data_IF_894069945074
#
_entry.id   IF_894069945074
#
_cell.length_a   1.000
_cell.length_b   1.000
_cell.length_c   1.000
_cell.angle_alpha   90.00
_cell.angle_beta   90.00
_cell.angle_gamma   90.00
#
_symmetry.space_group_name_H-M   'P 1'
#
loop_
_entity.id
_entity.type
_entity.pdbx_description
1 polymer ?
#
# COMPACT_ATOMS: atom_id res chain seq x y z
N UNK A 1 4.22 -8.01 -17.39
CA UNK A 1 2.82 -7.97 -16.66
C UNK A 1 3.23 -7.13 -15.46
N UNK A 2 1.29 -6.62 -15.13
CA UNK A 2 1.32 -6.64 -13.67
C UNK A 2 0.70 -8.01 -12.99
N UNK A 3 1.28 -8.27 -11.89
CA UNK A 3 1.55 -9.34 -11.61
C UNK A 3 0.00 -9.72 -10.60
N UNK A 4 -0.78 -8.83 -10.33
CA UNK A 4 -1.98 -8.38 -9.69
C UNK A 4 -2.57 -7.60 -10.20
N UNK A 5 -4.25 -7.09 -10.58
CA UNK A 5 -5.08 -5.95 -10.70
C UNK A 5 -6.46 -6.82 -10.92
N UNK A 6 -7.51 -5.61 -10.39
CA UNK A 6 -8.61 -6.09 -10.47
C UNK A 6 -9.33 -4.75 -11.61
N UNK A 7 -10.40 -5.16 -11.82
CA UNK A 7 -11.28 -4.04 -12.67
C UNK A 7 -12.47 -4.49 -12.72
N UNK A 8 -13.54 -3.55 -12.60
CA UNK A 8 -15.13 -4.02 -12.58
C UNK A 8 -15.99 -5.80 -13.10
N UNK A 9 -14.66 -6.04 -13.75
CA UNK A 9 -15.57 -7.25 -14.43
C UNK A 9 -14.34 -8.82 -14.19
N UNK A 10 -13.62 -8.37 -13.38
CA UNK A 10 -12.23 -9.31 -13.18
C UNK A 10 -11.13 -9.37 -11.95
N UNK A 11 -10.62 -9.98 -11.09
CA UNK A 11 -9.73 -10.17 -10.23
C UNK A 11 -8.66 -10.88 -11.60
N UNK A 12 -7.18 -10.71 -11.48
CA UNK A 12 -6.64 -11.43 -11.81
C UNK A 12 -5.20 -11.39 -10.47
N UNK A 13 -4.39 -12.04 -10.62
CA UNK A 13 -3.23 -12.69 -9.78
C UNK A 13 -2.60 -13.88 -9.61
N UNK A 14 -1.09 -13.57 -9.53
CA UNK A 14 -0.29 -14.57 -9.99
C UNK A 14 -0.40 -15.65 -8.62
N UNK A 15 -1.04 -17.09 -8.40
CA UNK A 15 -0.97 -17.70 -7.17
C UNK A 15 0.13 -17.67 -6.71
N UNK A 16 1.45 -17.32 -7.15
CA UNK A 16 3.11 -18.27 -7.27
C UNK A 16 3.57 -17.86 -6.53
N UNK A 17 4.43 -17.97 -4.69
CA UNK A 17 4.96 -17.65 -4.40
C UNK A 17 6.21 -17.43 -4.42
N UNK A 18 6.92 -18.09 -5.24
CA UNK A 18 8.14 -17.62 -5.39
C UNK A 18 8.58 -16.36 -6.91
N UNK A 19 7.45 -16.36 -7.61
CA UNK A 19 7.04 -14.94 -8.56
C UNK A 19 6.79 -13.82 -7.49
N UNK A 20 6.40 -13.67 -6.25
CA UNK A 20 6.37 -12.27 -5.39
C UNK A 20 7.54 -12.10 -4.68
N UNK A 21 7.90 -13.35 -4.08
CA UNK A 21 9.42 -13.19 -3.73
C UNK A 21 10.40 -12.59 -4.56
N UNK A 22 10.67 -13.14 -6.36
CA UNK A 22 11.46 -12.18 -6.72
C UNK A 22 10.74 -10.72 -7.51
N UNK A 23 9.47 -10.27 -7.00
CA UNK A 23 9.07 -8.94 -7.98
C UNK A 23 9.81 -8.32 -6.05
N UNK A 24 9.24 -8.73 -5.10
CA UNK A 24 9.97 -8.08 -4.01
C UNK A 24 11.31 -7.60 -3.85
N UNK A 25 12.29 -9.11 -3.94
CA UNK A 25 13.21 -8.51 -4.25
C UNK A 25 14.06 -7.99 -4.93
N UNK A 26 13.27 -7.29 -5.96
CA UNK A 26 13.55 -6.67 -7.17
C UNK A 26 13.63 -5.69 -6.90
N UNK A 27 13.13 -4.60 -5.85
CA UNK A 27 12.40 -3.54 -5.43
C UNK A 27 13.49 -2.99 -4.33
N UNK A 28 14.59 -3.72 -4.59
CA UNK A 28 15.94 -3.87 -3.62
C UNK A 28 17.07 -3.16 -4.44
N UNK A 29 16.93 -3.61 -5.94
CA UNK A 29 18.09 -3.67 -6.55
C UNK A 29 18.67 -1.76 -6.81
N UNK A 30 19.70 -2.04 -6.75
CA UNK A 30 20.31 -0.66 -6.70
C UNK A 30 20.01 0.08 -5.03
N UNK A 31 19.83 -0.59 -4.22
CA UNK A 31 20.13 -0.08 -2.93
C UNK A 31 21.45 -0.05 -2.84
N UNK A 32 21.99 0.73 -1.32
CA UNK A 32 23.55 0.39 -1.18
C UNK A 32 23.27 -0.46 -0.49
N UNK A 33 24.40 -1.62 -0.51
CA UNK A 33 24.53 -2.63 0.59
C UNK A 33 24.75 -2.57 2.13
N UNK A 34 24.11 -2.57 2.94
CA UNK A 34 23.81 -2.66 4.38
C UNK A 34 23.11 -3.60 5.17
N UNK A 35 22.67 -3.29 6.74
CA UNK A 35 22.23 -4.16 7.46
C UNK A 35 20.91 -4.54 7.25
N UNK A 36 20.34 -2.84 6.41
CA UNK A 36 18.63 -3.20 6.22
C UNK A 36 18.60 -4.05 5.29
N UNK A 37 19.68 -3.37 4.26
CA UNK A 37 19.45 -4.35 2.68
C UNK A 37 19.35 -6.24 3.09
N UNK A 38 20.29 -6.18 3.69
CA UNK A 38 20.12 -7.44 4.01
C UNK A 38 18.90 -8.45 4.89
N UNK A 39 18.89 -8.03 5.91
CA UNK A 39 17.89 -8.16 6.59
C UNK A 39 16.18 -8.34 5.85
N UNK A 40 15.86 -7.21 4.73
CA UNK A 40 14.82 -7.19 4.44
C UNK A 40 14.90 -8.29 2.82
N UNK A 41 16.29 -8.52 2.32
CA UNK A 41 16.68 -9.56 1.76
C UNK A 41 16.16 -11.04 2.40
N UNK A 42 16.67 -10.79 3.49
CA UNK A 42 16.30 -12.49 4.53
C UNK A 42 14.70 -13.02 4.74
N UNK A 43 13.80 -11.59 5.12
CA UNK A 43 12.76 -11.61 5.16
C UNK A 43 11.71 -12.01 3.94
N UNK A 44 11.98 -11.12 2.42
CA UNK A 44 11.90 -11.70 1.46
C UNK A 44 11.63 -13.01 0.95
N UNK A 45 13.23 -13.51 0.97
CA UNK A 45 13.76 -14.90 0.59
C UNK A 45 13.03 -15.60 1.28
N UNK A 46 12.52 -15.69 2.81
CA UNK A 46 12.43 -16.70 4.05
C UNK A 46 11.42 -16.88 4.92
N UNK A 47 10.62 -15.57 5.00
CA UNK A 47 9.30 -15.25 5.74
C UNK A 47 7.62 -15.22 4.93
N UNK A 48 7.95 -15.08 3.47
CA UNK A 48 6.76 -15.00 2.63
C UNK A 48 6.34 -16.10 2.75
N UNK A 49 5.03 -16.17 2.82
CA UNK A 49 4.46 -17.60 3.21
C UNK A 49 2.89 -17.46 2.12
N UNK A 50 2.39 -18.71 2.15
CA UNK A 50 0.76 -18.88 1.54
C UNK A 50 0.34 -17.83 1.80
N UNK A 51 -0.06 -17.41 3.09
CA UNK A 51 -0.98 -16.15 3.44
C UNK A 51 -0.74 -14.72 2.68
N UNK A 52 0.37 -14.22 2.46
CA UNK A 52 0.98 -12.97 1.75
C UNK A 52 0.20 -13.03 0.79
N UNK A 53 0.47 -14.90 -0.20
CA UNK A 53 -0.19 -14.38 -1.48
C UNK A 53 -2.07 -14.37 -1.49
N UNK A 54 -2.22 -15.08 -0.29
CA UNK A 54 -4.02 -14.29 -0.06
C UNK A 54 -3.96 -13.11 0.06
N UNK A 55 -2.94 -12.78 0.84
CA UNK A 55 -3.26 -11.05 0.96
C UNK A 55 -3.62 -10.13 -0.44
N UNK A 56 -2.70 -10.82 -0.95
CA UNK A 56 -2.36 -9.95 -2.42
C UNK A 56 -3.79 -10.03 -3.11
N UNK A 57 -4.74 -11.29 -3.10
CA UNK A 57 -5.53 -11.62 -3.43
C UNK A 57 -6.85 -10.64 -2.84
N UNK A 58 -7.02 -10.67 -1.42
CA UNK A 58 -7.60 -9.81 -0.49
C UNK A 58 -7.34 -8.62 -1.47
N UNK A 59 -6.76 -7.94 -1.41
CA UNK A 59 -6.63 -6.76 -1.88
C UNK A 59 -7.12 -6.10 -3.11
N UNK A 60 -6.94 -7.30 -4.22
CA UNK A 60 -7.78 -6.72 -5.19
C UNK A 60 -9.05 -7.06 -4.83
N UNK A 61 -9.81 -7.90 -3.82
CA UNK A 61 -10.93 -8.14 -3.63
C UNK A 61 -11.41 -6.82 -2.99
N UNK A 62 -11.18 -6.72 -2.13
CA UNK A 62 -11.25 -5.21 -1.86
C UNK A 62 -11.71 -4.33 -1.75
N UNK A 63 -11.21 -3.98 -3.15
CA UNK A 63 -11.62 -3.06 -3.64
C UNK A 63 -13.09 -2.77 -4.81
N UNK A 64 -13.34 -4.05 -4.59
CA UNK A 64 -15.27 -4.31 -4.78
C UNK A 64 -15.91 -3.68 -3.51
N UNK A 65 -15.49 -3.35 -2.20
CA UNK A 65 -16.13 -3.74 -1.54
C UNK A 65 -16.84 -2.01 -1.71
N UNK A 66 -18.04 -2.00 -1.15
CA UNK A 66 -18.90 -0.92 -1.16
C UNK A 66 -18.60 0.24 -0.03
N UNK A 67 -17.40 0.18 0.52
CA UNK A 67 -17.15 1.00 1.43
C UNK A 67 -15.93 2.09 0.47
N UNK A 68 -15.87 1.54 -0.50
CA UNK A 68 -15.04 2.44 -1.40
C UNK A 68 -16.28 3.43 -2.41
N UNK A 69 -16.21 4.67 -2.61
CA UNK A 69 -17.11 4.94 -3.87
C UNK A 69 -16.94 5.67 -4.92
N UNK A 70 -15.00 5.49 -4.74
CA UNK A 70 -14.36 5.60 -6.36
C UNK A 70 -14.43 4.97 -7.11
N UNK A 71 -14.74 5.39 -8.37
CA UNK A 71 -15.07 4.20 -9.07
C UNK A 71 -13.88 3.92 -10.07
N UNK A 72 -13.36 3.14 -10.48
CA UNK A 72 -12.01 2.33 -11.00
C UNK A 72 -11.62 3.12 -12.67
N UNK A 73 -12.76 3.82 -13.22
CA UNK A 73 -12.36 4.91 -14.27
C UNK A 73 -11.61 6.10 -13.85
N UNK A 74 -11.87 6.13 -12.36
CA UNK A 74 -11.49 7.84 -11.82
C UNK A 74 -10.05 7.46 -11.44
N UNK A 75 -9.39 6.21 -11.33
CA UNK A 75 -8.08 6.18 -11.14
C UNK A 75 -6.92 7.07 -12.03
N UNK A 76 -5.93 7.73 -11.26
CA UNK A 76 -5.43 8.28 -10.00
C UNK A 76 -6.00 9.62 -9.53
N UNK A 77 -7.07 9.28 -8.43
CA UNK A 77 -8.04 10.47 -7.89
C UNK A 77 -6.90 10.90 -7.00
N UNK A 78 -7.13 11.97 -5.86
CA UNK A 78 -6.57 12.90 -5.18
C UNK A 78 -6.85 12.04 -3.70
N UNK A 79 -7.30 11.08 -4.11
CA UNK A 79 -7.63 9.68 -2.24
C UNK A 79 -7.08 8.63 -2.65
N UNK A 80 -6.63 8.44 -4.08
CA UNK A 80 -6.17 6.98 -4.47
C UNK A 80 -5.09 6.33 -3.40
N UNK A 81 -4.45 6.72 -2.54
CA UNK A 81 -3.35 6.97 -1.69
C UNK A 81 -4.15 6.16 -0.77
N UNK A 82 -5.30 7.37 -0.13
CA UNK A 82 -5.99 6.31 0.86
C UNK A 82 -6.86 5.06 0.89
N UNK A 83 -7.37 4.90 -0.41
CA UNK A 83 -7.76 3.63 -1.29
C UNK A 83 -7.32 2.64 -1.15
N UNK A 84 -5.66 2.65 -1.53
CA UNK A 84 -4.46 1.56 -1.54
C UNK A 84 -4.14 1.36 -0.58
N UNK A 85 -4.09 2.21 0.78
CA UNK A 85 -3.80 2.16 2.02
C UNK A 85 -4.32 1.06 2.53
N UNK A 86 -6.23 1.60 2.56
CA UNK A 86 -7.07 0.76 2.98
C UNK A 86 -7.40 -0.68 2.14
N UNK A 87 -7.11 -0.50 1.42
CA UNK A 87 -7.25 -2.33 0.62
C UNK A 87 -6.24 -2.98 1.11
N UNK A 88 -4.97 -2.26 1.58
CA UNK A 88 -3.54 -3.17 2.02
C UNK A 88 -3.49 -3.46 3.73
N UNK A 89 -4.06 -2.08 3.88
CA UNK A 89 -4.54 -2.80 5.75
C UNK A 89 -5.44 -4.00 6.20
N UNK A 90 -6.87 -3.24 5.71
CA UNK A 90 -7.66 -4.91 5.53
C UNK A 90 -7.29 -6.05 4.80
N UNK A 91 -6.76 -6.49 4.10
CA UNK A 91 -6.21 -7.80 3.15
C UNK A 91 -5.29 -8.03 4.35
N UNK A 92 -4.31 -7.35 5.01
CA UNK A 92 -3.25 -7.81 5.85
C UNK A 92 -3.84 -8.48 6.70
N UNK A 93 -5.01 -7.68 7.48
CA UNK A 93 -5.46 -7.84 8.71
C UNK A 93 -6.68 -9.39 8.78
N UNK A 94 -7.11 -9.88 7.56
CA UNK A 94 -7.63 -10.74 7.16
C UNK A 94 -7.01 -11.94 6.68
N UNK A 95 -6.03 -12.01 6.28
CA UNK A 95 -5.13 -13.20 5.72
C UNK A 95 -3.49 -12.95 6.41
N UNK A 96 -3.23 -12.36 6.58
CA UNK A 96 -1.70 -12.46 7.82
C UNK A 96 -2.15 -12.90 9.07
N UNK A 97 -1.23 -13.88 9.63
CA UNK A 97 -1.75 -14.37 11.10
C UNK A 97 -0.78 -12.86 11.89
N UNK A 98 -0.87 -12.58 13.27
CA UNK A 98 -0.57 -11.18 14.38
C UNK A 98 0.41 -11.24 14.02
N UNK A 99 2.02 -12.08 13.68
CA UNK A 99 2.95 -12.10 13.21
C UNK A 99 3.77 -11.75 12.20
N UNK A 100 2.80 -12.43 11.29
CA UNK A 100 3.45 -12.00 10.08
C UNK A 100 2.60 -10.55 9.82
N UNK A 101 1.45 -10.38 10.31
CA UNK A 101 1.55 -8.62 10.47
C UNK A 101 2.62 -7.78 11.06
N UNK A 102 2.71 -7.86 12.23
CA UNK A 102 3.91 -6.90 12.49
C UNK A 102 5.05 -7.28 11.81
N UNK A 103 4.93 -7.91 10.83
CA UNK A 103 6.40 -8.41 10.21
C UNK A 103 6.51 -7.63 8.87
N UNK A 104 5.31 -7.70 8.28
CA UNK A 104 5.00 -6.51 7.32
C UNK A 104 5.42 -4.80 7.74
N UNK A 105 4.65 -4.81 8.86
CA UNK A 105 4.74 -3.25 9.17
C UNK A 105 5.67 -3.01 9.24
N UNK A 106 6.54 -3.69 10.49
CA UNK A 106 8.16 -3.45 10.34
C UNK A 106 9.28 -3.51 8.95
N UNK A 107 8.81 -3.77 8.12
CA UNK A 107 9.45 -4.26 6.83
C UNK A 107 8.61 -2.80 6.18
N UNK A 108 7.59 -2.82 6.44
CA UNK A 108 7.15 -1.44 5.31
C UNK A 108 7.81 -0.07 5.80
N UNK A 109 8.26 -0.42 7.13
CA UNK A 109 8.62 1.64 7.81
C UNK A 109 10.50 0.99 7.08
N UNK A 110 10.92 -0.19 7.33
CA UNK A 110 12.13 0.06 6.97
C UNK A 110 12.59 0.42 4.93
N UNK A 111 11.72 -0.16 4.73
CA UNK A 111 11.43 -0.02 3.21
C UNK A 111 11.32 1.76 2.98
N UNK A 112 10.00 2.29 3.62
CA UNK A 112 9.83 3.30 3.09
C UNK A 112 11.10 4.51 3.84
N UNK A 113 11.62 4.01 4.53
CA UNK A 113 12.87 4.71 5.08
C UNK A 113 13.95 4.98 4.44
N UNK A 114 14.53 3.51 3.75
CA UNK A 114 15.50 3.16 3.06
C UNK A 114 15.21 3.86 1.82
N UNK A 115 14.10 4.05 0.85
CA UNK A 115 13.95 4.29 -0.30
C UNK A 115 13.53 5.84 -0.53
N UNK A 116 12.90 6.74 1.14
CA UNK A 116 12.76 8.09 1.29
C UNK A 116 13.49 9.22 0.17
N UNK A 117 15.21 9.07 0.62
CA UNK A 117 15.50 10.21 -0.44
C UNK A 117 15.49 9.78 -1.68
N UNK A 118 14.94 8.93 -2.62
CA UNK A 118 14.62 8.47 -3.66
C UNK A 118 13.37 9.05 -4.35
N UNK A 119 12.43 8.20 -3.43
CA UNK A 119 11.11 8.96 -3.68
C UNK A 119 10.22 9.37 -2.71
N UNK A 120 10.43 9.84 -1.63
CA UNK A 120 9.82 10.43 -0.67
C UNK A 120 9.51 11.82 -0.79
N UNK A 121 9.77 12.75 -1.84
CA UNK A 121 9.90 14.26 -2.43
C UNK A 121 8.59 14.25 -3.13
N UNK A 122 7.50 13.67 -2.92
CA UNK A 122 6.05 13.77 -3.19
C UNK A 122 5.23 13.37 -2.55
N UNK A 123 3.95 14.48 -1.91
CA UNK A 123 2.58 14.18 -1.37
C UNK A 123 2.18 12.88 -1.49
N UNK A 124 1.08 12.60 -0.79
CA UNK A 124 0.80 11.21 -0.96
C UNK A 124 -0.28 11.02 -1.82
N UNK A 125 -0.89 12.43 -2.49
CA UNK A 125 -2.21 12.50 -3.26
C UNK A 125 -1.50 12.29 -4.67
N UNK A 126 0.02 12.35 -5.01
CA UNK A 126 0.36 11.96 -6.15
C UNK A 126 1.22 10.36 -6.35
N UNK A 127 0.11 9.47 -5.69
CA UNK A 127 0.44 8.49 -5.32
C UNK A 127 0.29 7.72 -7.21
N UNK A 128 1.29 6.82 -7.56
CA UNK A 128 1.32 6.35 -8.63
C UNK A 128 1.77 7.06 -9.75
N UNK A 129 2.68 8.51 -9.72
CA UNK A 129 3.04 9.41 -10.46
C UNK A 129 4.51 8.41 -11.22
N UNK A 130 5.20 7.86 -10.46
CA UNK A 130 6.04 6.93 -10.92
C UNK A 130 6.25 5.95 -12.10
N UNK A 131 4.84 5.88 -12.21
CA UNK A 131 4.12 4.75 -13.25
C UNK A 131 4.70 5.25 -14.49
N UNK A 132 4.27 6.50 -14.64
CA UNK A 132 4.90 7.00 -15.86
C UNK A 132 5.76 7.21 -16.37
N UNK A 133 6.88 7.14 -14.98
CA UNK A 133 8.52 7.09 -16.02
C UNK A 133 8.56 5.32 -15.92
N UNK A 134 7.71 4.19 -15.60
CA UNK A 134 8.26 2.85 -15.70
C UNK A 134 8.98 2.24 -14.56
N UNK A 135 8.99 3.35 -13.73
CA UNK A 135 10.13 3.19 -11.79
C UNK A 135 8.59 2.28 -11.01
N UNK A 136 8.76 0.92 -10.89
CA UNK A 136 8.11 -0.13 -10.54
C UNK A 136 8.46 0.31 -8.63
N UNK A 137 9.91 0.20 -8.44
CA UNK A 137 10.08 0.55 -7.24
C UNK A 137 9.63 1.74 -6.51
N UNK A 138 9.75 2.98 -7.24
CA UNK A 138 8.74 4.18 -6.82
C UNK A 138 7.27 4.20 -6.51
N UNK A 139 6.20 3.18 -7.39
CA UNK A 139 4.67 2.21 -6.99
C UNK A 139 4.65 1.79 -5.97
N UNK A 140 6.02 0.95 -5.90
CA UNK A 140 5.92 0.28 -5.00
C UNK A 140 6.19 0.62 -3.25
N UNK A 141 6.97 1.84 -3.52
CA UNK A 141 7.20 2.61 -2.39
C UNK A 141 5.74 3.66 -1.87
N UNK A 142 5.09 3.92 -3.17
CA UNK A 142 3.78 4.61 -2.84
C UNK A 142 2.86 3.22 -2.11
N UNK A 143 2.62 2.51 -2.37
CA UNK A 143 2.16 1.14 -1.38
C UNK A 143 2.19 0.92 0.15
N UNK A 144 3.52 1.02 0.39
CA UNK A 144 4.36 0.77 1.49
C UNK A 144 3.72 2.02 2.48
N UNK A 145 4.06 3.52 2.07
CA UNK A 145 3.46 4.67 2.83
C UNK A 145 2.58 5.20 2.72
N UNK A 146 1.66 4.54 1.42
CA UNK A 146 0.15 4.70 1.57
C UNK A 146 -0.75 3.13 2.72
N UNK A 147 -0.08 2.42 2.95
CA UNK A 147 -0.08 1.42 4.35
C UNK A 147 -0.22 1.89 5.23
N UNK A 148 1.14 2.70 5.43
CA UNK A 148 1.27 3.17 6.79
C UNK A 148 0.83 4.33 7.21
N UNK A 149 0.52 5.39 6.05
CA UNK A 149 -0.05 6.50 6.83
C UNK A 149 -1.63 5.93 7.16
N UNK A 150 -2.40 5.42 6.43
CA UNK A 150 -3.34 4.49 6.98
C UNK A 150 -3.37 4.15 8.02
N UNK A 151 -2.71 3.38 8.30
CA UNK A 151 -2.56 2.26 9.82
C UNK A 151 -2.53 3.83 10.68
N UNK A 152 -1.78 4.21 10.28
CA UNK A 152 -1.78 5.69 11.34
C UNK A 152 -3.00 6.39 11.87
N UNK A 153 -3.55 6.42 10.22
CA UNK A 153 -5.53 7.11 10.48
C UNK A 153 -6.47 6.21 11.28
N UNK A 154 -6.34 4.84 11.48
CA UNK A 154 -6.91 3.98 11.91
C UNK A 154 -6.66 4.14 13.25
N UNK A 155 -5.53 3.73 13.76
CA UNK A 155 -5.20 3.77 14.90
C UNK A 155 -5.62 5.10 15.95
N UNK A 156 -4.78 6.13 15.48
CA UNK A 156 -5.90 7.27 15.93
C UNK A 156 -7.33 7.42 15.98
N UNK A 157 -7.83 7.08 14.94
CA UNK A 157 -9.07 7.68 14.52
C UNK A 157 -10.27 6.18 15.15
N UNK A 158 -9.60 5.23 16.16
CA UNK A 158 -10.41 3.90 16.81
C UNK A 158 -10.70 2.89 15.69
N UNK A 159 -10.85 3.07 14.44
CA UNK A 159 -11.36 1.85 13.52
C UNK A 159 -11.17 2.46 11.96
N UNK A 160 -11.18 1.26 11.53
CA UNK A 160 -11.53 1.28 9.95
C UNK A 160 -12.65 2.04 9.49
N UNK A 161 -14.14 1.85 9.89
CA UNK A 161 -15.16 2.44 9.49
C UNK A 161 -15.37 4.10 10.11
N UNK A 162 -14.29 4.55 11.17
CA UNK A 162 -14.37 5.77 11.44
C UNK A 162 -12.98 6.38 10.49
N UNK A 163 -11.79 5.95 9.92
CA UNK A 163 -11.34 6.05 8.61
C UNK A 163 -11.79 6.31 7.29
N UNK A 164 -13.02 5.31 7.02
CA UNK A 164 -14.04 5.67 5.64
C UNK A 164 -15.05 6.76 6.30
N UNK A 165 -15.51 7.22 7.58
CA UNK A 165 -16.42 8.39 7.65
C UNK A 165 -15.43 9.18 7.25
N UNK A 166 -14.13 9.52 8.14
CA UNK A 166 -13.65 10.73 7.66
C UNK A 166 -13.45 10.87 6.54
N UNK A 167 -12.82 10.01 5.66
CA UNK A 167 -12.61 10.08 3.86
C UNK A 167 -14.08 10.56 3.61
N UNK A 168 -14.92 10.60 3.90
CA UNK A 168 -16.28 10.58 2.93
C UNK A 168 -16.87 11.70 3.70
N UNK A 169 -16.35 12.71 4.72
CA UNK A 169 -16.59 13.58 5.35
C UNK A 169 -15.82 14.90 4.70
N UNK A 170 -14.26 14.34 4.44
CA UNK A 170 -14.05 15.22 3.47
C UNK A 170 -14.07 15.44 1.74
N UNK A 171 -14.55 14.68 1.45
CA UNK A 171 -15.05 14.22 0.11
C UNK A 171 -16.37 15.20 -0.09
N UNK A 172 -17.64 15.55 0.98
CA UNK A 172 -18.74 16.11 0.93
C UNK A 172 -18.30 17.89 1.58
N UNK A 173 -17.05 17.60 1.32
CA UNK A 173 -16.17 19.08 2.13
C UNK A 173 -15.59 20.12 1.08
N UNK A 174 -16.40 21.24 0.91
CA UNK A 174 -15.89 22.14 -0.33
C UNK A 174 -14.67 22.70 0.67
N UNK A 175 -13.62 22.23 1.25
CA UNK A 175 -12.51 22.68 2.19
C UNK A 175 -11.55 22.58 1.07
N UNK A 176 -11.37 22.31 -0.12
CA UNK A 176 -9.95 22.81 -0.75
C UNK A 176 -8.73 22.15 -0.40
N UNK A 177 -9.29 21.68 0.88
CA UNK A 177 -7.94 21.21 1.76
C UNK A 177 -7.44 19.70 1.37
N UNK A 178 -5.91 19.21 1.39
CA UNK A 178 -5.92 17.76 0.54
C UNK A 178 -6.43 16.47 1.36
N UNK A 179 -6.68 15.34 1.11
CA UNK A 179 -6.74 14.27 2.47
C UNK A 179 -6.00 13.92 3.57
N UNK A 180 -4.85 13.89 2.76
CA UNK A 180 -3.56 13.51 4.12
C UNK A 180 -3.77 14.82 5.06
N UNK A 181 -4.01 16.33 4.40
CA UNK A 181 -4.36 17.28 5.71
C UNK A 181 -5.24 17.18 6.67
N UNK A 182 -6.59 16.99 5.71
CA UNK A 182 -8.13 16.37 6.32
C UNK A 182 -7.65 15.65 7.77
N UNK A 183 -7.03 14.72 7.41
CA UNK A 183 -6.53 13.25 8.24
C UNK A 183 -5.34 13.89 9.16
N UNK A 184 -5.02 14.74 9.10
CA UNK A 184 -3.94 15.26 10.18
C UNK A 184 -2.59 14.74 9.78
N UNK A 185 -2.21 14.01 8.96
CA UNK A 185 -1.23 13.27 8.45
C UNK A 185 -0.05 14.78 8.28
N UNK A 186 1.62 13.67 8.89
CA UNK A 186 2.72 15.00 8.55
C UNK A 186 2.38 14.82 7.48
N UNK A 187 3.28 15.96 6.93
CA UNK A 187 3.27 16.42 5.05
C UNK A 187 4.68 15.93 4.97
#
# INVERSE_FOLDING_TARGET
PVPAYTNDFRVMFTPDLETWRDIYLRQLDGSPEGETVRRLRDYYANRLSTNHVLQILGHELAHHSALFVDDFDEYPSPSTWFEEGMVEYISRKWFLTPEEFAGEEDVNHQLTALLADRYGGHPLEDFGSHLRDGDHAGLFFDYWRAYLAVSRVIERLGGVLEAFDACRRWRDSDSGMSLARWLALPG
#
